data_IF_569436365485
#
_entry.id   IF_569436365485
#
_cell.length_a   1.000
_cell.length_b   1.000
_cell.length_c   1.000
_cell.angle_alpha   90.00
_cell.angle_beta   90.00
_cell.angle_gamma   90.00
#
_symmetry.space_group_name_H-M   'P 1'
#
loop_
_entity.id
_entity.type
_entity.pdbx_description
1 polymer ?
#
# COMPACT_ATOMS: atom_id res chain seq x y z
N UNK A 1 17.09 -35.16 7.93
CA UNK A 1 18.52 -36.04 8.71
C UNK A 1 19.36 -34.98 9.22
N UNK A 2 19.42 -34.94 10.45
CA UNK A 2 20.66 -33.97 11.38
C UNK A 2 21.65 -34.45 11.07
N UNK A 3 23.17 -34.38 10.16
CA UNK A 3 24.08 -34.47 10.30
C UNK A 3 25.10 -33.89 11.37
N UNK A 4 26.02 -34.76 11.89
CA UNK A 4 26.38 -34.41 13.40
C UNK A 4 27.26 -32.86 13.03
N UNK A 5 27.49 -32.36 14.08
CA UNK A 5 27.97 -30.97 14.63
C UNK A 5 29.92 -31.59 13.76
N UNK A 6 30.40 -32.89 14.32
CA UNK A 6 31.44 -33.30 14.39
C UNK A 6 31.81 -33.19 12.62
N UNK A 7 31.27 -33.62 11.57
CA UNK A 7 31.15 -33.77 10.32
C UNK A 7 31.76 -32.09 9.15
N UNK A 8 30.77 -31.41 10.01
CA UNK A 8 30.90 -30.07 9.72
C UNK A 8 32.03 -29.49 9.94
N UNK A 9 32.24 -29.77 11.20
CA UNK A 9 33.47 -29.34 11.57
C UNK A 9 35.04 -29.38 10.71
N UNK A 10 34.77 -30.73 10.72
CA UNK A 10 35.84 -31.46 9.39
C UNK A 10 35.81 -30.77 8.23
N UNK A 11 34.76 -30.83 7.87
CA UNK A 11 34.94 -30.10 5.84
C UNK A 11 35.31 -28.57 6.33
N UNK A 12 35.10 -28.28 7.70
CA UNK A 12 35.50 -26.45 7.68
C UNK A 12 37.11 -26.38 8.22
N UNK A 13 37.62 -27.61 8.35
CA UNK A 13 38.98 -27.23 9.11
C UNK A 13 39.68 -27.93 7.60
N UNK A 14 38.94 -28.64 6.65
CA UNK A 14 40.15 -29.24 5.19
C UNK A 14 39.40 -28.19 4.37
N UNK A 15 38.64 -27.43 4.49
CA UNK A 15 38.59 -26.33 3.76
C UNK A 15 39.37 -24.93 3.86
N UNK A 16 39.63 -24.68 5.10
CA UNK A 16 40.73 -23.90 5.79
C UNK A 16 41.89 -24.20 5.69
N UNK A 17 42.26 -25.54 5.21
CA UNK A 17 43.49 -26.23 4.50
C UNK A 17 43.57 -25.93 3.20
N UNK A 18 42.64 -25.42 2.66
CA UNK A 18 42.57 -25.28 0.67
C UNK A 18 42.23 -26.43 0.16
N UNK A 19 41.65 -27.29 0.69
CA UNK A 19 41.01 -28.24 -0.16
C UNK A 19 40.28 -27.80 -1.28
N UNK A 20 40.21 -28.70 -2.67
CA UNK A 20 38.79 -28.61 -3.42
C UNK A 20 37.93 -29.26 -2.93
N UNK A 21 36.41 -29.35 -3.36
CA UNK A 21 35.44 -30.09 -2.84
C UNK A 21 35.31 -31.03 -3.51
N UNK A 22 35.66 -31.53 -4.70
CA UNK A 22 35.91 -33.01 -4.95
C UNK A 22 36.99 -34.12 -4.16
N UNK A 23 37.97 -33.03 -3.49
CA UNK A 23 39.21 -33.60 -2.39
C UNK A 23 38.43 -34.42 -1.06
N UNK A 24 37.72 -33.03 -0.65
CA UNK A 24 37.05 -33.11 0.77
C UNK A 24 35.80 -34.05 0.50
N UNK A 25 35.03 -34.09 -0.72
CA UNK A 25 34.34 -35.15 -0.77
C UNK A 25 34.69 -36.64 -0.62
N UNK A 26 35.82 -36.87 -1.40
CA UNK A 26 36.39 -38.39 -1.51
C UNK A 26 37.04 -38.46 0.02
N UNK A 27 37.39 -37.69 0.82
CA UNK A 27 38.15 -37.72 2.35
C UNK A 27 36.84 -38.18 3.24
N UNK A 28 36.16 -36.96 3.08
CA UNK A 28 35.11 -37.22 4.38
C UNK A 28 33.58 -38.45 3.48
N UNK A 29 33.47 -38.73 2.92
CA UNK A 29 32.48 -39.40 2.33
C UNK A 29 31.34 -38.77 2.06
N UNK A 30 31.27 -37.10 2.42
CA UNK A 30 30.40 -36.30 2.22
C UNK A 30 29.66 -35.80 1.01
N UNK A 31 28.75 -35.52 0.52
CA UNK A 31 28.87 -36.04 -0.76
C UNK A 31 28.98 -34.21 -1.28
N UNK A 32 29.81 -34.35 -2.28
CA UNK A 32 29.94 -33.06 -2.84
C UNK A 32 29.23 -31.48 -2.73
N UNK A 33 28.20 -31.83 -3.63
CA UNK A 33 26.80 -30.52 -3.30
C UNK A 33 26.93 -30.23 -2.12
N UNK A 34 26.79 -30.99 -0.48
CA UNK A 34 27.02 -30.55 0.77
C UNK A 34 28.14 -30.18 1.03
N UNK A 35 29.34 -30.26 0.33
CA UNK A 35 31.05 -29.60 1.23
C UNK A 35 30.93 -28.37 0.35
N UNK A 36 30.08 -28.20 -0.97
CA UNK A 36 29.97 -26.94 -1.50
C UNK A 36 29.12 -26.23 -0.90
N UNK A 37 28.13 -26.20 -0.55
CA UNK A 37 27.05 -25.65 0.17
C UNK A 37 27.95 -25.37 1.77
N UNK A 38 28.63 -26.23 2.75
CA UNK A 38 29.08 -25.78 3.42
C UNK A 38 30.30 -24.83 3.69
N UNK A 39 30.89 -25.02 2.53
CA UNK A 39 32.24 -23.60 2.21
C UNK A 39 31.36 -22.51 1.63
N UNK A 40 30.61 -22.56 0.75
CA UNK A 40 29.45 -21.17 1.05
C UNK A 40 28.92 -20.76 2.20
N UNK A 41 29.08 -21.45 3.43
CA UNK A 41 28.58 -20.94 4.51
C UNK A 41 26.84 -21.15 4.20
N UNK A 42 26.16 -21.53 5.66
CA UNK A 42 24.96 -20.87 5.40
C UNK A 42 24.60 -19.42 4.25
N UNK A 43 23.83 -19.91 3.24
CA UNK A 43 23.72 -18.45 2.54
C UNK A 43 22.57 -18.04 3.20
N UNK A 44 23.36 -16.56 3.66
CA UNK A 44 22.41 -15.04 4.36
C UNK A 44 21.52 -15.21 3.41
N UNK A 45 20.16 -15.43 3.69
CA UNK A 45 19.15 -14.85 3.14
C UNK A 45 19.20 -13.98 3.94
N UNK A 46 19.82 -12.97 3.01
CA UNK A 46 19.31 -11.28 3.15
C UNK A 46 18.26 -11.20 3.48
N UNK A 47 17.88 -10.91 4.82
CA UNK A 47 16.75 -10.62 5.35
C UNK A 47 16.90 -9.58 5.11
N UNK A 48 16.24 -8.90 3.54
CA UNK A 48 16.01 -7.67 3.48
C UNK A 48 14.38 -7.02 4.01
N UNK A 49 14.94 -7.39 5.11
CA UNK A 49 13.53 -6.27 6.00
C UNK A 49 13.81 -5.15 5.96
N UNK A 50 15.32 -4.21 5.30
CA UNK A 50 15.66 -3.28 5.19
C UNK A 50 15.78 -2.59 4.24
N UNK A 51 14.39 -2.30 3.70
CA UNK A 51 14.59 -0.82 2.38
C UNK A 51 14.74 0.01 2.74
N UNK A 52 16.61 0.06 2.54
CA UNK A 52 17.40 0.77 3.56
C UNK A 52 17.67 2.50 2.40
N UNK A 53 17.24 2.60 1.44
CA UNK A 53 16.91 3.84 -0.09
C UNK A 53 16.13 3.86 -0.61
N UNK A 54 14.82 4.46 -0.07
CA UNK A 54 13.98 4.79 -1.32
C UNK A 54 14.35 6.09 -2.30
N UNK A 55 14.58 6.42 -3.22
CA UNK A 55 15.07 7.74 -3.69
C UNK A 55 13.14 7.84 -3.99
N UNK A 56 12.08 8.84 -2.88
CA UNK A 56 10.58 9.14 -3.15
C UNK A 56 10.44 9.80 -4.26
N UNK A 57 11.55 11.02 -4.39
CA UNK A 57 11.40 11.67 -5.62
C UNK A 57 10.86 11.39 -7.22
N UNK A 58 11.13 9.70 -7.44
CA UNK A 58 10.90 9.55 -8.44
C UNK A 58 9.56 9.01 -8.49
N UNK A 59 8.85 9.22 -7.64
CA UNK A 59 7.42 8.00 -7.57
C UNK A 59 6.22 9.57 -8.43
N UNK A 60 5.56 8.63 -9.59
CA UNK A 60 4.51 9.16 -9.67
C UNK A 60 3.45 9.68 -8.73
N UNK A 61 3.62 11.46 -8.60
CA UNK A 61 2.48 12.14 -7.58
C UNK A 61 0.91 11.31 -7.62
N UNK A 62 0.47 11.53 -8.72
CA UNK A 62 -0.46 11.16 -9.53
C UNK A 62 -1.54 9.78 -8.62
N UNK A 63 -0.51 8.43 -9.24
CA UNK A 63 -1.26 7.23 -8.95
C UNK A 63 -1.00 7.34 -7.23
N UNK A 64 -0.02 7.61 -6.77
CA UNK A 64 0.72 7.66 -5.06
C UNK A 64 -0.34 8.12 -4.47
N UNK A 65 -0.67 9.13 -4.43
CA UNK A 65 -1.51 10.12 -4.26
C UNK A 65 -3.12 9.40 -3.95
N UNK A 66 -3.34 9.33 -5.06
CA UNK A 66 -4.85 8.69 -5.45
C UNK A 66 -4.65 7.25 -4.87
N UNK A 67 -3.94 6.53 -4.60
CA UNK A 67 -3.54 5.32 -3.95
C UNK A 67 -3.47 5.15 -2.14
N UNK A 68 -2.96 6.77 -2.02
CA UNK A 68 -2.39 6.81 -0.65
C UNK A 68 -3.82 7.26 0.04
N UNK A 69 -4.81 7.63 -0.48
CA UNK A 69 -6.67 7.87 -0.29
C UNK A 69 -7.23 6.90 -0.34
N UNK A 70 -7.07 5.91 -1.30
CA UNK A 70 -8.09 4.95 -1.12
C UNK A 70 -7.35 3.81 0.06
N UNK A 71 -5.88 3.97 -0.04
CA UNK A 71 -5.31 3.06 1.26
C UNK A 71 -6.06 3.66 2.61
N UNK A 72 -6.01 4.85 2.94
CA UNK A 72 -6.40 5.15 4.18
C UNK A 72 -7.42 5.11 4.27
N UNK A 73 -8.44 4.42 3.87
CA UNK A 73 -10.36 4.53 3.48
C UNK A 73 -9.62 2.83 3.71
N UNK A 74 -9.90 2.04 2.59
CA UNK A 74 -10.79 0.21 2.46
C UNK A 74 -8.81 0.08 2.35
N UNK A 75 -8.24 0.46 2.18
CA UNK A 75 -6.68 0.30 2.16
C UNK A 75 -6.36 -0.80 3.82
N UNK A 76 -5.50 -1.71 3.38
CA UNK A 76 -4.83 -2.47 4.25
C UNK A 76 -3.38 -3.22 4.00
N UNK A 77 -2.15 -3.52 5.16
CA UNK A 77 -1.26 -3.74 4.41
C UNK A 77 -1.05 -5.37 5.69
N UNK A 78 -0.97 -6.30 5.00
CA UNK A 78 -0.56 -7.37 5.86
C UNK A 78 0.81 -8.04 5.71
N UNK A 79 1.33 -8.69 7.20
CA UNK A 79 2.55 -9.65 7.15
C UNK A 79 2.44 -10.87 6.35
N UNK A 80 3.24 -10.97 5.32
CA UNK A 80 3.30 -12.68 4.89
C UNK A 80 4.53 -13.16 5.00
N UNK A 81 5.04 -14.28 5.29
CA UNK A 81 6.41 -14.76 5.58
C UNK A 81 7.48 -14.46 4.80
N UNK A 82 7.31 -13.84 3.84
CA UNK A 82 8.73 -13.25 3.09
C UNK A 82 8.35 -12.06 2.39
N UNK A 83 7.18 -11.16 2.55
CA UNK A 83 7.32 -10.28 1.72
C UNK A 83 5.37 -9.61 2.33
N UNK A 84 5.16 -8.41 1.99
CA UNK A 84 4.10 -7.88 2.44
C UNK A 84 2.88 -7.50 1.38
N UNK A 85 1.69 -7.75 1.45
CA UNK A 85 0.22 -7.30 0.93
C UNK A 85 -0.37 -6.00 1.03
N UNK A 86 -0.52 -5.40 0.03
CA UNK A 86 -1.28 -4.23 0.08
C UNK A 86 -2.74 -5.06 -0.57
N UNK A 87 -4.18 -4.68 0.06
CA UNK A 87 -5.26 -4.50 -0.14
C UNK A 87 -5.80 -4.13 -0.26
N UNK A 88 -6.80 -3.53 -1.06
CA UNK A 88 -7.50 -2.32 -1.44
C UNK A 88 -9.32 -3.43 -1.46
N UNK A 89 -10.36 -3.36 -0.68
CA UNK A 89 -11.69 -3.63 -0.86
C UNK A 89 -12.28 -2.34 -1.66
N UNK A 90 -12.86 -3.06 -2.62
CA UNK A 90 -13.46 -1.72 -3.49
C UNK A 90 -15.06 -2.67 -3.86
N UNK A 91 -16.12 -1.46 -4.32
CA UNK A 91 -17.63 -2.24 -4.25
C UNK A 91 -17.41 -2.73 -5.78
N UNK A 92 -17.79 -3.66 -5.93
CA UNK A 92 -17.81 -4.47 -7.37
C UNK A 92 -19.10 -3.81 -8.47
N UNK A 93 -20.07 -2.53 -8.14
CA UNK A 93 -20.75 -2.24 -8.57
C UNK A 93 -20.04 -0.73 -9.64
N UNK A 94 -18.65 -0.47 -8.69
CA UNK A 94 -18.12 0.63 -9.55
C UNK A 94 -16.43 0.13 -9.92
N UNK A 95 -16.62 -0.76 -11.41
CA UNK A 95 -15.23 -1.31 -12.10
C UNK A 95 -14.73 -0.63 -12.51
N UNK A 96 -14.95 0.86 -13.05
CA UNK A 96 -13.82 2.09 -13.26
C UNK A 96 -12.95 2.29 -12.36
N UNK A 97 -13.76 2.42 -10.68
CA UNK A 97 -12.55 2.71 -9.58
C UNK A 97 -11.77 1.45 -9.57
N UNK A 98 -12.12 -0.07 -9.69
CA UNK A 98 -11.94 -1.23 -9.05
C UNK A 98 -10.16 -0.76 -10.00
N UNK A 99 -10.46 -0.33 -11.95
CA UNK A 99 -9.56 -0.48 -12.76
C UNK A 99 -8.43 0.72 -12.32
N UNK A 100 -9.20 1.85 -11.60
CA UNK A 100 -7.90 2.74 -10.93
C UNK A 100 -7.20 2.65 -10.49
N UNK A 101 -7.75 1.60 -9.11
CA UNK A 101 -6.97 1.48 -8.14
C UNK A 101 -6.00 0.64 -8.34
N UNK A 102 -6.45 -0.49 -9.54
CA UNK A 102 -5.23 -1.56 -10.10
C UNK A 102 -3.99 -0.89 -10.60
N UNK A 103 -4.94 0.18 -11.79
CA UNK A 103 -3.62 1.06 -12.22
C UNK A 103 -2.35 1.82 -11.58
N UNK A 104 -2.96 2.24 -10.14
CA UNK A 104 -2.02 2.94 -9.23
C UNK A 104 -1.54 2.13 -8.86
N UNK A 105 -1.61 0.82 -8.29
CA UNK A 105 -1.00 -0.01 -7.74
C UNK A 105 0.42 -0.46 -8.97
N UNK A 106 -0.39 -0.57 -9.71
CA UNK A 106 1.00 -1.27 -10.76
C UNK A 106 1.85 -0.31 -11.42
N UNK A 107 1.17 1.53 -11.12
CA UNK A 107 2.15 1.99 -11.18
C UNK A 107 3.43 2.39 -10.04
N UNK A 108 2.84 1.93 -8.77
CA UNK A 108 4.06 2.17 -7.69
C UNK A 108 5.17 1.07 -8.26
N UNK A 109 5.03 -0.22 -8.52
CA UNK A 109 5.58 -0.84 -8.73
C UNK A 109 5.51 -1.34 -9.97
N UNK A 110 6.64 -1.33 -10.72
CA UNK A 110 6.79 -1.47 -12.19
C UNK A 110 6.74 -2.68 -12.58
N UNK A 111 6.66 -3.14 -13.43
CA UNK A 111 6.64 -5.07 -14.00
C UNK A 111 5.57 -5.97 -12.87
N UNK A 112 5.02 -5.23 -11.91
CA UNK A 112 4.19 -6.05 -11.59
C UNK A 112 2.55 -6.10 -11.56
N UNK A 113 1.66 -7.24 -11.36
CA UNK A 113 -0.11 -6.61 -11.97
C UNK A 113 -0.26 -6.91 -10.66
N UNK A 114 -1.41 -6.42 -9.97
CA UNK A 114 -2.48 -6.26 -9.13
C UNK A 114 -3.43 -7.32 -9.76
N UNK A 115 -3.51 -7.85 -8.81
CA UNK A 115 -4.55 -9.36 -8.32
C UNK A 115 -5.73 -8.65 -8.00
N UNK A 116 -7.02 -9.29 -8.97
CA UNK A 116 -8.34 -8.88 -8.86
C UNK A 116 -8.67 -10.00 -7.80
N UNK A 117 -9.21 -10.28 -6.71
CA UNK A 117 -10.06 -11.46 -6.54
C UNK A 117 -11.72 -11.12 -5.44
N UNK A 118 -12.53 -11.58 -6.14
CA UNK A 118 -14.34 -11.14 -5.81
C UNK A 118 -14.15 -11.53 -4.67
N UNK A 119 -14.54 -10.97 -3.79
CA UNK A 119 -15.33 -11.35 -2.24
C UNK A 119 -16.97 -11.97 -2.25
N UNK A 120 -16.79 -13.03 -1.15
CA UNK A 120 -18.67 -13.20 -1.00
C UNK A 120 -19.30 -11.52 -0.94
N UNK A 121 -20.38 -11.26 -1.85
CA UNK A 121 -21.03 -10.24 -2.04
C UNK A 121 -20.55 -9.44 -3.32
N UNK A 122 -20.53 -7.97 -3.05
CA UNK A 122 -20.63 -7.04 -3.85
C UNK A 122 -19.10 -6.67 -3.32
N UNK A 123 -18.44 -6.95 -3.52
CA UNK A 123 -16.85 -6.64 -3.09
C UNK A 123 -15.89 -7.73 -3.73
N UNK A 124 -15.04 -6.87 -4.36
CA UNK A 124 -13.46 -7.37 -4.90
C UNK A 124 -11.92 -6.67 -4.39
N UNK A 125 -11.37 -7.65 -3.92
CA UNK A 125 -10.10 -7.21 -3.38
C UNK A 125 -9.11 -6.74 -4.33
N UNK A 126 -8.18 -5.13 -4.64
CA UNK A 126 -7.60 -5.36 -5.46
C UNK A 126 -6.09 -5.00 -4.87
N UNK A 127 -5.25 -6.40 -5.24
CA UNK A 127 -3.85 -6.75 -4.25
C UNK A 127 -2.71 -6.97 -4.78
N UNK A 128 -1.53 -6.96 -4.11
CA UNK A 128 -0.12 -6.66 -4.65
C UNK A 128 0.72 -7.43 -3.42
N UNK A 129 1.98 -7.92 -4.06
CA UNK A 129 2.58 -8.21 -2.60
C UNK A 129 4.15 -7.87 -3.10
N UNK A 130 4.35 -7.28 -2.11
CA UNK A 130 5.37 -6.61 -1.95
C UNK A 130 6.69 -6.05 -1.05
N UNK A 131 7.57 -6.45 -1.36
CA UNK A 131 8.55 -5.40 0.00
C UNK A 131 8.18 -4.27 0.69
N UNK A 132 8.08 -3.54 -1.03
CA UNK A 132 8.15 -1.92 -0.60
C UNK A 132 6.85 -1.27 0.08
N UNK A 133 5.65 -1.81 0.73
CA UNK A 133 4.48 -1.65 0.95
C UNK A 133 4.71 -0.85 2.12
N UNK A 134 5.46 -1.42 2.75
CA UNK A 134 5.79 -0.45 4.33
C UNK A 134 6.27 0.51 4.30
N UNK A 135 7.30 0.87 3.12
CA UNK A 135 8.07 2.09 2.61
C UNK A 135 7.03 3.24 1.78
N UNK A 136 6.45 2.72 0.95
CA UNK A 136 5.44 3.31 0.52
C UNK A 136 4.52 4.25 1.81
N UNK A 137 3.67 2.98 2.63
CA UNK A 137 2.77 3.11 3.26
C UNK A 137 3.45 3.20 4.93
N UNK A 138 4.01 3.98 5.19
CA UNK A 138 4.83 4.12 6.90
C UNK A 138 3.39 4.07 8.16
N UNK A 139 2.76 4.73 7.52
CA UNK A 139 1.14 4.84 8.16
C UNK A 139 0.58 3.24 8.89
N UNK A 140 1.06 1.89 8.35
CA UNK A 140 0.43 0.64 8.61
C UNK A 140 1.25 0.88 9.73
N UNK A 141 0.67 -0.14 10.69
CA UNK A 141 0.63 -0.56 12.22
C UNK A 141 -0.26 -1.74 13.26
N UNK A 142 0.34 -2.22 14.02
CA UNK A 142 -0.80 -3.05 14.08
C UNK A 142 -2.15 -2.16 14.97
N UNK A 143 -3.02 -3.15 15.07
CA UNK A 143 -4.66 -2.40 15.46
C UNK A 143 -5.34 -1.77 14.08
N UNK A 144 -6.32 -1.36 14.65
CA UNK A 144 -7.22 -0.42 14.14
C UNK A 144 -7.05 0.98 13.09
N UNK A 145 -7.21 0.92 11.81
CA UNK A 145 -6.61 1.55 11.98
C UNK A 145 -6.72 3.61 12.27
N UNK A 146 -7.71 3.86 12.84
CA UNK A 146 -8.66 4.91 13.86
C UNK A 146 -7.93 4.79 14.88
N UNK A 147 -7.80 3.85 15.62
CA UNK A 147 -6.94 4.11 16.90
C UNK A 147 -5.56 4.10 16.57
N UNK A 148 -4.66 4.55 15.78
CA UNK A 148 -3.34 5.05 15.79
C UNK A 148 -3.33 6.54 15.18
N UNK A 149 -2.22 6.87 15.25
CA UNK A 149 -1.64 8.08 14.53
C UNK A 149 -1.19 7.85 12.86
N UNK A 150 -2.21 8.57 12.40
CA UNK A 150 -1.69 8.48 10.71
C UNK A 150 -1.24 10.40 10.39
N UNK A 151 0.21 10.21 10.61
CA UNK A 151 0.56 11.40 9.76
C UNK A 151 1.39 10.98 8.25
N UNK A 152 1.27 12.23 7.51
CA UNK A 152 2.46 12.09 6.30
C UNK A 152 3.96 12.83 6.53
N UNK A 153 4.51 11.64 6.05
CA UNK A 153 6.25 12.58 6.04
C UNK A 153 6.35 13.11 5.04
N UNK A 154 7.16 14.20 5.25
CA UNK A 154 7.60 15.11 4.09
C UNK A 154 6.99 15.39 2.64
N UNK A 155 8.04 13.87 2.69
CA UNK A 155 7.75 13.65 1.03
C UNK A 155 6.47 12.83 0.46
N UNK A 156 5.71 12.45 1.64
CA UNK A 156 4.21 12.19 1.09
C UNK A 156 3.63 13.22 1.30
N UNK A 157 3.91 14.04 1.68
CA UNK A 157 2.93 15.48 1.47
C UNK A 157 3.25 16.29 0.46
N UNK A 158 4.77 16.47 0.71
CA UNK A 158 5.24 16.97 -1.42
C UNK A 158 4.23 15.91 -2.34
N UNK A 159 3.72 14.91 -2.32
CA UNK A 159 3.09 14.40 -3.72
C UNK A 159 2.30 14.34 -3.22
N UNK A 160 1.00 14.38 -2.60
CA UNK A 160 -0.11 14.87 -2.38
C UNK A 160 -0.12 16.46 -2.46
N UNK A 161 0.80 17.24 -2.42
CA UNK A 161 0.69 18.73 -2.45
C UNK A 161 0.66 18.17 -4.11
N UNK A 162 1.47 17.79 -4.68
CA UNK A 162 1.39 18.01 -6.25
C UNK A 162 -0.06 17.45 -6.77
N UNK A 163 -0.45 16.51 -6.30
CA UNK A 163 -1.68 15.49 -6.96
C UNK A 163 -2.82 15.62 -5.87
N UNK A 164 -3.35 16.96 -5.27
CA UNK A 164 -4.32 17.05 -3.69
C UNK A 164 -5.41 16.50 -5.11
N UNK A 165 -5.83 17.02 -6.12
CA UNK A 165 -7.27 16.16 -6.59
C UNK A 165 -6.79 15.00 -6.72
N UNK A 166 -5.87 14.21 -7.00
CA UNK A 166 -6.07 13.17 -7.32
C UNK A 166 -6.04 11.67 -5.70
N UNK A 167 -5.05 12.70 -4.54
CA UNK A 167 -5.63 12.16 -2.99
C UNK A 167 -6.54 12.76 -2.77
N UNK A 168 -7.66 13.85 -2.80
CA UNK A 168 -9.25 13.54 -2.67
C UNK A 168 -9.88 12.90 -3.36
N UNK A 169 -9.88 12.38 -4.47
CA UNK A 169 -10.61 11.61 -5.27
C UNK A 169 -10.54 10.48 -4.49
N UNK A 170 -9.20 9.80 -4.26
CA UNK A 170 -8.91 8.54 -3.63
C UNK A 170 -9.56 8.20 -2.49
N UNK A 171 -9.46 9.49 -1.67
CA UNK A 171 -10.61 9.13 -0.33
C UNK A 171 -12.11 8.96 -0.27
N UNK A 172 -12.81 10.37 -1.91
CA UNK A 172 -13.90 9.92 -1.77
C UNK A 172 -14.34 8.24 -2.38
N UNK A 173 -13.29 8.43 -3.16
CA UNK A 173 -13.38 6.51 -3.93
C UNK A 173 -13.74 5.80 -2.71
N UNK A 174 -12.69 5.59 -1.44
CA UNK A 174 -12.74 4.70 -0.75
C UNK A 174 -14.40 5.02 0.37
N UNK A 175 -14.09 5.79 1.44
CA UNK A 175 -15.15 6.13 2.14
C UNK A 175 -15.91 7.40 1.91
N UNK A 176 -16.06 8.31 0.83
CA UNK A 176 -16.88 9.11 0.17
C UNK A 176 -18.16 8.62 -0.66
N UNK A 177 -19.06 9.38 -0.75
CA UNK A 177 -20.00 9.25 -1.19
C UNK A 177 -20.39 10.21 -2.21
N UNK A 178 -20.98 10.04 -3.56
CA UNK A 178 -21.87 11.13 -3.85
C UNK A 178 -23.29 11.14 -4.68
N UNK A 179 -23.81 11.72 -3.61
CA UNK A 179 -25.05 11.59 -3.31
C UNK A 179 -25.87 12.96 -4.60
N UNK A 180 -27.00 12.70 -5.42
CA UNK A 180 -27.67 13.66 -6.01
C UNK A 180 -29.14 13.81 -5.15
N UNK A 181 -29.48 14.67 -4.32
CA UNK A 181 -30.81 15.57 -3.22
C UNK A 181 -31.93 16.00 -4.27
N UNK A 182 -32.73 15.51 -4.09
CA UNK A 182 -33.81 16.23 -4.27
C UNK A 182 -34.30 17.68 -3.65
N UNK A 183 -34.16 19.04 -3.61
CA UNK A 183 -34.26 20.46 -2.84
C UNK A 183 -35.60 20.93 -3.75
N UNK A 184 -36.38 20.69 -3.38
CA UNK A 184 -37.75 20.87 -3.46
C UNK A 184 -38.32 20.98 -4.70
N UNK A 185 -37.86 20.11 -5.79
CA UNK A 185 -37.62 20.31 -6.81
C UNK A 185 -36.61 20.63 -7.83
N UNK A 186 -35.47 20.75 -7.15
CA UNK A 186 -34.30 20.97 -7.73
C UNK A 186 -33.41 20.03 -7.20
N UNK A 187 -33.15 19.29 -8.34
CA UNK A 187 -31.66 18.34 -7.93
C UNK A 187 -30.36 18.99 -7.38
N UNK A 188 -29.76 18.62 -6.44
CA UNK A 188 -28.62 18.88 -5.98
C UNK A 188 -27.28 17.56 -5.26
N UNK A 189 -26.31 18.23 -6.08
CA UNK A 189 -25.03 17.22 -5.52
C UNK A 189 -24.94 17.66 -4.12
N UNK A 190 -24.18 16.61 -3.54
CA UNK A 190 -23.54 16.24 -2.19
C UNK A 190 -22.75 15.25 -2.05
N UNK A 191 -21.61 16.06 -1.78
CA UNK A 191 -20.36 15.23 -0.96
C UNK A 191 -20.62 14.63 0.44
N UNK A 192 -20.14 13.69 1.29
CA UNK A 192 -19.61 13.20 2.44
C UNK A 192 -18.76 12.27 2.13
N UNK A 193 -17.82 12.54 3.03
CA UNK A 193 -16.67 11.79 3.34
C UNK A 193 -16.83 11.68 4.82
N UNK A 194 -16.94 10.12 5.26
CA UNK A 194 -17.18 9.43 6.21
C UNK A 194 -15.76 8.53 6.77
N UNK A 195 -14.90 8.61 7.91
CA UNK A 195 -13.80 8.29 8.74
C UNK A 195 -14.05 8.67 9.88
N UNK A 196 -13.53 7.27 11.12
CA UNK A 196 -13.75 7.50 12.40
C UNK A 196 -12.06 8.28 12.98
N UNK A 197 -10.72 7.93 12.16
CA UNK A 197 -9.96 8.63 11.88
C UNK A 197 -9.75 10.18 12.28
N UNK A 198 -9.64 11.21 13.59
CA UNK A 198 -9.91 12.49 13.18
C UNK A 198 -8.50 13.13 12.33
N UNK A 199 -7.29 12.09 12.23
CA UNK A 199 -5.76 12.10 11.38
C UNK A 199 -6.69 12.32 9.75
N UNK A 200 -7.50 11.13 9.25
CA UNK A 200 -7.52 11.10 8.33
C UNK A 200 -8.65 12.14 7.50
N UNK A 201 -9.85 12.54 8.39
CA UNK A 201 -10.49 13.46 8.75
C UNK A 201 -9.52 14.96 8.15
N UNK A 202 -8.75 15.02 9.02
CA UNK A 202 -7.73 16.40 9.47
C UNK A 202 -7.34 16.28 7.91
N UNK A 203 -6.47 15.56 7.28
CA UNK A 203 -5.44 15.30 6.03
C UNK A 203 -6.86 15.36 4.82
N UNK A 204 -8.00 14.82 4.98
CA UNK A 204 -8.95 14.99 3.64
C UNK A 204 -9.56 16.32 3.99
N UNK A 205 -9.58 17.83 5.09
CA UNK A 205 -10.10 18.67 5.28
C UNK A 205 -9.15 20.11 4.80
N UNK A 206 -7.70 19.19 5.08
CA UNK A 206 -6.57 20.02 4.68
C UNK A 206 -6.13 20.09 2.76
N UNK A 207 -6.79 18.81 2.59
CA UNK A 207 -6.87 18.61 0.95
C UNK A 207 -7.93 19.83 0.70
N UNK A 208 -8.96 19.80 0.79
CA UNK A 208 -10.69 20.54 0.43
C UNK A 208 -10.08 22.20 0.64
N UNK A 209 -8.94 22.21 1.61
CA UNK A 209 -8.88 23.90 2.13
C UNK A 209 -7.57 24.30 1.23
N UNK A 210 -6.83 23.65 0.83
CA UNK A 210 -5.78 24.05 -0.34
C UNK A 210 -6.50 24.04 -1.93
N UNK A 211 -7.50 23.16 -1.97
CA UNK A 211 -8.45 23.58 -3.05
C UNK A 211 -9.29 24.50 -2.75
N UNK A 212 -9.30 25.54 -2.03
CA UNK A 212 -10.56 26.15 -1.74
C UNK A 212 -11.94 25.52 -1.94
N UNK A 213 -12.31 24.32 -1.36
CA UNK A 213 -13.46 23.83 -1.31
C UNK A 213 -13.83 23.50 0.27
N UNK A 214 -15.01 25.19 0.09
CA UNK A 214 -15.47 25.03 1.34
C UNK A 214 -16.52 23.28 1.48
N UNK A 215 -16.04 23.24 3.02
CA UNK A 215 -16.53 21.84 3.85
C UNK A 215 -17.28 22.79 5.03
N UNK A 216 -18.41 21.57 5.64
CA UNK A 216 -18.71 21.46 7.04
C UNK A 216 -18.30 19.85 7.55
N UNK A 217 -18.34 20.30 8.70
CA UNK A 217 -18.01 19.07 9.61
C UNK A 217 -19.80 18.82 10.30
N UNK A 218 -20.56 18.15 9.89
CA UNK A 218 -21.95 17.73 9.61
C UNK A 218 -21.94 16.51 10.80
N UNK A 219 -21.40 15.84 11.74
CA UNK A 219 -21.05 15.21 12.59
C UNK A 219 -19.02 14.75 13.08
N UNK A 220 -18.82 14.17 14.37
CA UNK A 220 -17.60 14.00 14.57
C UNK A 220 -16.89 12.93 13.11
N UNK A 221 -17.62 12.31 12.93
CA UNK A 221 -17.06 11.87 11.82
C UNK A 221 -17.41 11.98 10.31
N UNK A 222 -18.46 13.09 9.99
CA UNK A 222 -18.41 13.09 8.95
C UNK A 222 -17.67 14.92 8.34
N UNK A 223 -17.34 14.83 6.89
CA UNK A 223 -17.41 15.75 6.70
C UNK A 223 -17.93 16.07 5.61
N UNK A 224 -18.50 17.06 4.87
CA UNK A 224 -19.62 17.17 3.94
C UNK A 224 -19.36 18.68 3.31
N UNK A 225 -19.67 18.52 1.97
CA UNK A 225 -19.69 19.73 0.82
C UNK A 225 -20.86 20.17 0.18
N UNK A 226 -21.73 20.81 0.64
CA UNK A 226 -23.15 21.09 0.18
C UNK A 226 -22.67 22.16 -0.93
N UNK A 227 -22.00 23.47 -1.21
CA UNK A 227 -22.39 24.54 -1.83
C UNK A 227 -22.05 24.45 -3.37
N UNK A 228 -22.77 24.72 -4.06
CA UNK A 228 -23.22 24.36 -5.60
C UNK A 228 -21.89 24.33 -6.03
N UNK A 229 -20.65 25.43 -5.93
CA UNK A 229 -19.88 25.77 -6.55
C UNK A 229 -18.48 24.56 -6.20
N UNK A 230 -18.81 24.03 -5.10
CA UNK A 230 -18.02 23.57 -4.11
C UNK A 230 -17.94 21.84 -5.23
N UNK A 231 -19.35 21.76 -5.18
CA UNK A 231 -19.77 20.46 -5.70
C UNK A 231 -19.63 20.11 -7.21
N UNK A 232 -19.39 21.35 -7.80
CA UNK A 232 -19.15 21.29 -9.26
C UNK A 232 -17.63 21.27 -9.45
N UNK A 233 -16.96 21.87 -8.64
CA UNK A 233 -15.70 21.96 -8.54
C UNK A 233 -15.12 20.46 -8.43
N UNK A 234 -15.48 19.45 -7.81
CA UNK A 234 -15.28 18.01 -6.78
C UNK A 234 -15.91 17.42 -8.09
N UNK A 235 -16.42 17.63 -9.00
CA UNK A 235 -17.03 17.06 -10.10
C UNK A 235 -16.19 16.94 -11.34
N UNK A 236 -15.37 18.37 -11.59
CA UNK A 236 -14.56 18.37 -12.59
C UNK A 236 -13.23 16.84 -12.60
N UNK A 237 -12.55 16.94 -11.22
CA UNK A 237 -12.19 15.83 -10.68
C UNK A 237 -12.12 14.56 -10.06
N UNK A 238 -13.23 14.79 -9.79
CA UNK A 238 -13.85 13.48 -9.18
C UNK A 238 -15.18 12.50 -10.04
N UNK A 239 -16.04 13.75 -9.80
CA UNK A 239 -17.41 13.17 -11.07
C UNK A 239 -18.11 11.80 -9.91
N UNK A 240 -19.09 11.51 -10.80
CA UNK A 240 -19.60 10.05 -10.50
C UNK A 240 -19.08 8.95 -10.45
N UNK A 241 -19.16 8.12 -9.58
CA UNK A 241 -18.17 6.70 -8.83
C UNK A 241 -18.99 5.77 -9.84
N UNK A 242 -18.09 5.16 -10.64
CA UNK A 242 -18.28 4.29 -11.63
C UNK A 242 -17.35 3.50 -12.14
#
# INVERSE_FOLDING_TARGET
>A
MTRSHQQYQSVQHLIEAGLNDCAISRQTGIPRRTVCQWRRGPRQVRRSDECTRHDYSTLPARPYAYLLGMYLGDGYISRSPRTWRLRVTCDTKYPEIIAECRSAIEALIPGQHAAIVDRVGSCADVSLYSKHWPCLFPQHGPGRKHSRKIALEPWQQDLVDHATEDFARGLIHSDGCRVVANDRGVASIRYHFTNRSEDILGLFTAALDSLDIPWTRSTAYVISVYRKAATARLDEFIGPKR
#
